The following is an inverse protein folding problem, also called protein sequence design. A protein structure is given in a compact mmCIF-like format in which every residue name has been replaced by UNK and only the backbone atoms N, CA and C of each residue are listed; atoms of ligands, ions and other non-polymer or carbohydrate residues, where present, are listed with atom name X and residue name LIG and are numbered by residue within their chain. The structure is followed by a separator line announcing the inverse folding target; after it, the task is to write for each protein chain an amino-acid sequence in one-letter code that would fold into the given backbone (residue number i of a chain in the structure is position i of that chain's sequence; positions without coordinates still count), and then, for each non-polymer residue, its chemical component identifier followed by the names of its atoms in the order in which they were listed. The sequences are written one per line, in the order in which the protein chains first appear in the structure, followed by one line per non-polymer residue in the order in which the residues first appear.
data_IF_145909811035
#
_entry.id   IF_145909811035
#
_cell.length_a   1.000
_cell.length_b   1.000
_cell.length_c   1.000
_cell.angle_alpha   90.00
_cell.angle_beta   90.00
_cell.angle_gamma   90.00
#
_symmetry.space_group_name_H-M   'P 1'
#
loop_
_entity.id
_entity.type
_entity.pdbx_description
1 polymer ?
#
# COMPACT_ATOMS: atom_id res chain seq x y z
N UNK A 1 14.25 -1.85 -12.73
CA UNK A 1 12.89 -2.22 -12.59
C UNK A 1 12.67 -2.67 -10.97
N UNK A 2 11.68 -2.37 -10.96
CA UNK A 2 12.15 -2.69 -9.45
C UNK A 2 10.48 -3.89 -9.34
N UNK A 3 9.80 -4.44 -7.80
CA UNK A 3 9.16 -5.31 -7.67
C UNK A 3 8.57 -4.90 -6.09
N UNK A 4 7.38 -5.05 -6.29
CA UNK A 4 6.49 -4.00 -5.38
C UNK A 4 5.42 -5.73 -4.97
N UNK A 5 5.15 -5.72 -4.26
CA UNK A 5 4.16 -6.82 -3.70
C UNK A 5 3.06 -6.01 -3.24
N UNK A 6 1.98 -7.05 -3.82
CA UNK A 6 0.38 -6.35 -3.87
C UNK A 6 -0.75 -7.27 -3.28
N UNK A 7 -1.01 -6.52 -2.94
CA UNK A 7 -2.79 -7.35 -2.73
C UNK A 7 -3.83 -7.40 -3.05
N UNK A 8 -4.15 -8.42 -4.05
CA UNK A 8 -5.49 -8.68 -5.61
C UNK A 8 -6.70 -8.73 -4.88
N UNK A 9 -6.49 -10.37 -3.91
CA UNK A 9 -8.02 -10.59 -3.61
C UNK A 9 -7.81 -10.92 -2.13
N UNK A 10 -8.85 -11.35 -1.03
CA UNK A 10 -8.88 -11.80 0.14
C UNK A 10 -7.97 -13.07 0.45
N UNK A 11 -6.93 -13.11 1.30
CA UNK A 11 -5.87 -14.20 1.66
C UNK A 11 -4.97 -13.95 0.34
N UNK A 12 -4.40 -13.23 -0.69
CA UNK A 12 -4.12 -13.49 -2.11
C UNK A 12 -2.71 -12.04 -2.25
N UNK A 13 -1.98 -12.65 -2.24
CA UNK A 13 -0.99 -11.71 -2.29
C UNK A 13 -0.21 -11.78 -4.00
N UNK A 14 0.76 -11.54 -4.65
CA UNK A 14 1.03 -11.05 -5.64
C UNK A 14 2.47 -10.15 -5.88
N UNK A 15 3.08 -10.27 -6.80
CA UNK A 15 4.14 -9.01 -6.98
C UNK A 15 3.93 -8.54 -8.54
N UNK A 16 3.87 -7.23 -8.72
CA UNK A 16 3.57 -5.89 -9.88
C UNK A 16 5.25 -5.46 -10.02
N UNK A 17 5.88 -5.70 -11.32
CA UNK A 17 6.66 -4.99 -11.54
C UNK A 17 6.41 -3.33 -11.95
N UNK A 18 7.46 -2.31 -11.46
CA UNK A 18 6.92 -1.43 -11.91
C UNK A 18 8.61 -0.63 -12.31
N UNK A 19 8.01 0.50 -12.85
CA UNK A 19 9.29 1.67 -13.41
C UNK A 19 10.03 2.55 -12.30
N UNK A 20 11.18 2.13 -12.14
CA UNK A 20 11.59 3.23 -11.01
C UNK A 20 11.69 4.44 -11.88
N UNK A 21 11.13 5.61 -11.19
CA UNK A 21 10.87 6.77 -11.24
C UNK A 21 12.16 7.73 -11.45
N UNK A 22 12.47 8.58 -12.23
CA UNK A 22 13.81 9.33 -12.20
C UNK A 22 13.86 10.46 -11.03
N UNK A 23 15.39 10.24 -10.30
CA UNK A 23 15.52 10.74 -9.43
C UNK A 23 15.27 12.23 -9.25
N UNK A 24 14.22 13.34 -8.61
CA UNK A 24 14.66 14.57 -8.26
C UNK A 24 15.87 15.03 -7.32
N UNK A 25 15.58 16.61 -7.78
CA UNK A 25 16.38 17.33 -6.75
C UNK A 25 15.38 17.24 -5.74
N UNK A 26 16.30 17.08 -4.51
CA UNK A 26 15.77 16.70 -2.79
C UNK A 26 15.03 15.46 -2.68
N UNK A 27 14.85 14.89 -3.92
CA UNK A 27 14.77 13.35 -3.22
C UNK A 27 15.95 12.06 -3.35
N UNK A 28 15.63 11.23 -2.73
CA UNK A 28 16.64 9.85 -2.09
C UNK A 28 15.98 8.56 -3.00
N UNK A 29 17.05 7.63 -3.67
CA UNK A 29 16.23 6.32 -3.72
C UNK A 29 16.76 5.56 -2.74
N UNK A 30 15.84 5.18 -2.27
CA UNK A 30 15.59 3.83 -0.86
C UNK A 30 15.62 2.61 -1.58
N UNK A 31 16.75 1.56 -1.29
CA UNK A 31 16.12 0.05 -1.20
C UNK A 31 16.18 -0.29 -0.09
N UNK A 32 14.66 -0.44 0.32
CA UNK A 32 14.29 -1.58 1.41
C UNK A 32 14.94 -2.82 1.50
N UNK A 33 15.03 -2.81 2.91
CA UNK A 33 16.04 -4.17 3.18
C UNK A 33 15.13 -4.64 3.94
N UNK A 34 14.20 -4.20 4.95
CA UNK A 34 13.11 -4.62 5.16
C UNK A 34 11.82 -4.03 5.41
N UNK A 35 11.17 -4.88 5.41
CA UNK A 35 9.54 -4.13 5.66
C UNK A 35 8.75 -4.96 6.57
N UNK A 36 8.03 -4.60 7.96
CA UNK A 36 7.39 -4.95 8.62
C UNK A 36 5.92 -4.84 8.41
N UNK A 37 5.38 -6.15 8.89
CA UNK A 37 3.63 -6.13 8.57
C UNK A 37 3.20 -5.79 10.04
N UNK A 38 2.29 -4.96 9.33
CA UNK A 38 1.20 -4.21 10.12
C UNK A 38 0.37 -5.30 10.94
N UNK A 39 0.01 -5.14 11.93
CA UNK A 39 -0.92 -6.57 12.54
C UNK A 39 -2.73 -5.73 12.18
N UNK A 40 -2.40 -4.29 12.42
CA UNK A 40 -3.88 -3.76 12.55
C UNK A 40 -4.32 -3.17 11.04
N UNK A 41 -3.48 -3.01 10.03
CA UNK A 41 -3.77 -2.14 9.09
C UNK A 41 -3.29 -3.14 7.82
N UNK A 42 -2.33 -3.77 7.43
CA UNK A 42 -2.21 -4.90 6.52
C UNK A 42 -2.47 -5.89 6.81
N UNK A 43 -2.92 -6.37 7.72
CA UNK A 43 -3.41 -7.49 8.01
C UNK A 43 -4.88 -7.61 7.70
N UNK A 44 -5.46 -6.15 8.15
CA UNK A 44 -7.14 -5.87 7.76
C UNK A 44 -7.19 -5.88 6.02
N UNK A 45 -6.40 -5.28 4.99
CA UNK A 45 -6.18 -5.19 3.88
C UNK A 45 -6.19 -6.69 3.59
N UNK A 46 -4.82 -7.55 3.52
CA UNK A 46 -5.05 -9.21 3.23
C UNK A 46 -6.03 -9.70 3.37
N UNK A 47 -6.53 -9.27 4.70
CA UNK A 47 -8.25 -10.58 5.06
C UNK A 47 -9.33 -9.75 4.88
N UNK A 48 -9.45 -8.87 3.66
CA UNK A 48 -10.18 -7.88 3.33
C UNK A 48 -11.43 -7.20 4.33
N UNK A 49 -11.35 -7.08 5.54
CA UNK A 49 -11.67 -6.34 6.28
C UNK A 49 -11.54 -5.15 6.85
N UNK A 50 -10.83 -4.43 5.87
CA UNK A 50 -10.60 -2.91 5.81
C UNK A 50 -11.58 -2.38 5.06
N UNK A 51 -12.25 -1.63 6.27
CA UNK A 51 -13.69 -0.55 5.86
C UNK A 51 -12.89 0.43 4.42
N UNK A 52 -11.96 0.75 3.96
CA UNK A 52 -11.77 1.34 3.13
C UNK A 52 -12.19 0.79 1.51
N UNK A 53 -12.01 -0.80 1.75
CA UNK A 53 -12.12 -1.84 0.66
C UNK A 53 -13.74 -1.59 0.27
N UNK A 54 -14.45 -1.41 0.92
CA UNK A 54 -15.89 -1.51 0.62
C UNK A 54 -16.82 -0.65 0.96
N UNK A 55 -16.44 0.92 1.82
CA UNK A 55 -16.88 2.01 1.91
C UNK A 55 -16.46 3.08 2.13
N UNK A 56 -16.99 4.19 1.70
CA UNK A 56 -16.64 5.68 1.88
C UNK A 56 -16.26 6.20 2.91
N UNK A 57 -14.77 7.31 3.25
CA UNK A 57 -15.14 7.88 4.35
C UNK A 57 -16.13 9.06 4.12
N UNK A 58 -16.60 9.48 5.07
CA UNK A 58 -17.17 11.21 5.11
C UNK A 58 -16.21 12.11 6.29
N UNK A 59 -16.02 12.96 5.22
CA UNK A 59 -14.88 13.36 6.24
C UNK A 59 -15.77 14.85 7.40
N UNK A 60 -16.77 15.04 7.05
CA UNK A 60 -17.46 15.77 7.71
C UNK A 60 -17.68 15.53 9.10
N UNK A 61 -18.17 13.89 8.66
CA UNK A 61 -18.77 13.31 9.80
C UNK A 61 -17.40 12.57 10.58
N UNK A 62 -16.66 12.29 10.17
CA UNK A 62 -15.32 11.52 9.98
C UNK A 62 -15.74 9.94 10.58
N UNK A 63 -16.43 9.04 9.65
CA UNK A 63 -16.94 7.51 9.84
C UNK A 63 -17.15 7.29 8.44
N UNK A 64 -17.37 6.34 8.26
CA UNK A 64 -17.42 5.00 7.13
C UNK A 64 -19.22 4.83 6.95
N UNK A 65 -19.27 5.22 5.66
CA UNK A 65 -20.29 5.04 5.33
C UNK A 65 -20.58 4.14 4.19
N UNK A 66 -21.60 3.07 4.00
CA UNK A 66 -21.79 2.48 2.74
C UNK A 66 -22.24 3.04 1.59
N UNK A 67 -21.62 2.65 0.42
CA UNK A 67 -21.22 3.27 -0.97
C UNK A 67 -22.48 1.84 -1.48
N UNK A 68 -23.13 2.14 -2.79
CA UNK A 68 -23.65 1.34 -3.00
C UNK A 68 -22.68 0.60 -4.81
N UNK A 69 -21.02 1.07 -4.28
CA UNK A 69 -19.93 0.52 -5.00
C UNK A 69 -19.39 -0.31 -4.42
N UNK A 70 -19.10 -1.37 -4.89
CA UNK A 70 -17.53 -1.88 -4.26
C UNK A 70 -16.70 -1.54 -4.89
N UNK A 71 -15.72 -1.09 -3.81
CA UNK A 71 -14.20 -0.20 -4.26
C UNK A 71 -13.35 -1.40 -4.17
N UNK A 72 -12.60 -1.71 -5.30
CA UNK A 72 -11.85 -2.75 -5.40
C UNK A 72 -11.33 -3.61 -4.36
N UNK A 73 -10.54 -4.40 -4.52
CA UNK A 73 -9.43 -5.12 -3.44
C UNK A 73 -7.93 -4.64 -3.51
N UNK A 74 -7.75 -4.18 -4.85
CA UNK A 74 -6.64 -4.22 -5.54
C UNK A 74 -5.83 -2.77 -4.58
N UNK A 75 -4.53 -3.10 -3.66
CA UNK A 75 -4.06 -2.87 -2.89
C UNK A 75 -2.38 -2.87 -3.10
N UNK A 76 -2.06 -1.51 -3.59
CA UNK A 76 -1.01 -1.50 -4.46
C UNK A 76 0.38 -0.88 -3.42
N UNK A 77 -0.18 -0.23 -2.56
CA UNK A 77 1.04 0.42 -1.24
C UNK A 77 0.83 -0.43 -0.14
N UNK A 78 1.30 -1.83 -0.07
CA UNK A 78 1.27 -1.91 1.63
C UNK A 78 2.90 -1.53 1.71
N UNK A 79 3.43 -2.34 2.81
CA UNK A 79 4.87 -1.91 3.06
C UNK A 79 5.28 0.13 4.09
N UNK A 80 4.15 0.26 4.97
CA UNK A 80 4.77 1.79 5.26
C UNK A 80 5.44 1.26 6.88
N UNK A 81 6.25 0.00 6.99
CA UNK A 81 6.92 -0.17 8.47
C UNK A 81 7.89 -0.56 8.05
N UNK A 82 9.29 0.31 7.05
CA UNK A 82 10.29 -0.28 6.46
C UNK A 82 11.68 0.22 6.86
N UNK A 83 12.40 -0.32 6.60
CA UNK A 83 14.06 0.03 6.94
C UNK A 83 14.66 -0.43 5.51
N UNK A 84 15.12 0.59 4.97
CA UNK A 84 16.33 0.74 3.83
C UNK A 84 17.44 1.78 3.74
N UNK A 85 18.07 1.20 3.07
CA UNK A 85 19.29 1.89 2.63
C UNK A 85 19.24 3.08 1.20
N UNK A 86 19.90 4.26 1.28
CA UNK A 86 19.88 5.46 0.32
C UNK A 86 21.31 4.94 -0.33
N UNK A 87 20.57 4.63 -1.50
CA UNK A 87 21.56 4.31 -2.80
C UNK A 87 21.62 5.59 -3.92
N UNK A 88 20.89 6.44 -3.58
CA UNK A 88 21.40 7.89 -4.96
C UNK A 88 20.57 8.69 -3.63
N UNK A 89 20.86 9.94 -4.14
CA UNK A 89 20.91 11.56 -3.65
C UNK A 89 21.02 12.08 -4.36
N UNK A 90 19.82 13.14 -5.34
CA UNK A 90 19.40 14.31 -6.15
C UNK A 90 19.29 15.72 -5.83
#
# INVERSE_FOLDING_TARGET
MGKALILVEPGKVDFEEYEELELRTREVRVRTLFSGISHGTEMSWYKGTNPHLSKAWDEDLQIYRFTRGQQGHSVRIPGYEEVGKVIEAG
#
